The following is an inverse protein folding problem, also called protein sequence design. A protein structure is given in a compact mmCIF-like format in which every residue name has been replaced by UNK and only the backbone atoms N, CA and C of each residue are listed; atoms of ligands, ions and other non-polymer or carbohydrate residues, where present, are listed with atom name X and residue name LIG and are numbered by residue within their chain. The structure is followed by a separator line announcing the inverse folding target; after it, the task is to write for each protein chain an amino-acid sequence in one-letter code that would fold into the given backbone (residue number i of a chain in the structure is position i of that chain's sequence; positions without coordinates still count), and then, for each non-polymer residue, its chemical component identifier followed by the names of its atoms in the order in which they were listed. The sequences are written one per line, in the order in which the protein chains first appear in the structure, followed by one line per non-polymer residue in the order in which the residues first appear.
data_IF_476427929990
#
_entry.id   IF_476427929990
#
_cell.length_a   1.000
_cell.length_b   1.000
_cell.length_c   1.000
_cell.angle_alpha   90.00
_cell.angle_beta   90.00
_cell.angle_gamma   90.00
#
_symmetry.space_group_name_H-M   'P 1'
#
loop_
_entity.id
_entity.type
_entity.pdbx_description
1 polymer ?
#
# COMPACT_ATOMS: atom_id res chain seq x y z
N UNK A 1 0.97 2.04 -25.01
CA UNK A 1 0.45 0.84 -24.43
C UNK A 1 -0.19 1.62 -23.49
N UNK A 2 -1.46 0.95 -23.12
CA UNK A 2 -2.21 1.57 -21.63
C UNK A 2 -2.11 1.17 -20.87
N UNK A 3 -1.04 2.15 -20.24
CA UNK A 3 -0.82 2.60 -18.64
C UNK A 3 -1.69 1.94 -17.79
N UNK A 4 -2.28 1.15 -16.92
CA UNK A 4 -3.22 0.89 -16.24
C UNK A 4 -2.63 1.32 -14.89
N UNK A 5 -3.24 2.54 -14.10
CA UNK A 5 -2.86 3.09 -12.88
C UNK A 5 -2.82 1.79 -11.63
N UNK A 6 -3.59 0.91 -11.86
CA UNK A 6 -4.27 0.10 -10.64
C UNK A 6 -3.98 -1.35 -11.05
N UNK A 7 -3.00 -1.55 -10.65
CA UNK A 7 -3.12 -3.30 -11.02
C UNK A 7 -3.45 -4.43 -10.18
N UNK A 8 -4.86 -4.45 -10.38
CA UNK A 8 -5.36 -6.04 -9.76
C UNK A 8 -4.55 -7.15 -9.49
N UNK A 9 -4.15 -7.70 -8.46
CA UNK A 9 -4.10 -9.22 -8.77
C UNK A 9 -5.01 -10.14 -8.44
N UNK A 10 -6.39 -9.39 -7.70
CA UNK A 10 -7.05 -10.78 -7.14
C UNK A 10 -8.13 -9.68 -6.79
N UNK A 11 -9.43 -9.99 -7.02
CA UNK A 11 -11.03 -9.12 -6.44
C UNK A 11 -10.68 -9.93 -5.31
N UNK A 12 -11.05 -9.48 -3.96
CA UNK A 12 -11.38 -9.50 -2.84
C UNK A 12 -12.92 -10.20 -2.83
N UNK A 13 -13.00 -10.83 -2.15
CA UNK A 13 -14.62 -11.37 -2.08
C UNK A 13 -15.54 -10.58 -0.67
N UNK A 14 -15.78 -9.65 -0.74
CA UNK A 14 -15.97 -8.55 0.34
C UNK A 14 -17.91 -8.09 -0.14
N UNK A 15 -18.62 -7.73 1.13
CA UNK A 15 -19.77 -7.66 0.84
C UNK A 15 -19.87 -6.08 1.31
N UNK A 16 -20.30 -5.14 0.89
CA UNK A 16 -20.45 -3.63 0.69
C UNK A 16 -19.60 -3.38 1.98
N UNK A 17 -17.98 -3.65 1.27
CA UNK A 17 -17.24 -2.79 2.08
C UNK A 17 -16.82 -1.19 2.31
N UNK A 18 -16.13 -1.02 3.14
CA UNK A 18 -15.53 0.19 3.54
C UNK A 18 -14.03 0.42 3.17
N UNK A 19 -14.11 1.42 2.54
CA UNK A 19 -12.61 1.95 2.17
C UNK A 19 -11.37 2.94 3.05
N UNK A 20 -10.75 2.19 4.27
CA UNK A 20 -9.77 3.08 4.92
C UNK A 20 -8.38 3.02 3.96
N UNK A 21 -8.01 4.77 3.89
CA UNK A 21 -6.91 4.73 3.20
C UNK A 21 -6.06 5.94 4.01
N UNK A 22 -4.59 5.76 4.62
CA UNK A 22 -4.01 6.12 4.84
C UNK A 22 -2.88 6.85 4.21
N UNK A 23 -1.87 8.13 4.19
CA UNK A 23 -1.46 8.22 2.59
C UNK A 23 -0.08 9.05 3.41
N UNK A 24 1.20 8.67 3.09
CA UNK A 24 2.44 9.72 3.00
C UNK A 24 2.28 11.05 2.41
N UNK A 25 3.01 12.29 3.16
CA UNK A 25 3.38 12.99 2.72
C UNK A 25 3.01 14.06 3.86
N UNK A 26 2.04 15.00 3.12
CA UNK A 26 2.06 16.45 3.61
C UNK A 26 0.99 16.15 4.94
N UNK A 27 0.44 15.54 4.66
CA UNK A 27 -1.03 15.29 5.46
C UNK A 27 -0.52 14.07 6.64
N UNK A 28 0.69 13.76 7.09
CA UNK A 28 1.08 12.57 7.65
C UNK A 28 2.20 13.07 8.95
N UNK A 29 1.79 14.24 10.23
CA UNK A 29 2.42 14.66 11.03
C UNK A 29 2.85 13.57 12.08
N UNK A 30 3.91 13.14 12.08
CA UNK A 30 4.53 12.10 12.82
C UNK A 30 4.29 10.55 12.48
N UNK A 31 3.95 10.72 11.02
CA UNK A 31 3.56 8.91 10.41
C UNK A 31 2.04 8.64 10.85
N UNK A 32 1.21 9.47 11.04
CA UNK A 32 0.21 9.00 11.93
C UNK A 32 -1.10 8.32 10.97
N UNK A 33 -1.47 9.31 9.48
CA UNK A 33 -2.07 8.29 8.76
C UNK A 33 -1.39 7.39 8.05
N UNK A 34 -0.07 6.81 7.14
CA UNK A 34 0.51 6.11 7.00
C UNK A 34 0.42 4.79 7.88
N UNK A 35 0.99 4.96 9.08
CA UNK A 35 1.27 4.24 10.32
C UNK A 35 -0.25 3.83 11.11
N UNK A 36 -1.45 4.65 11.18
CA UNK A 36 -2.57 3.81 11.19
C UNK A 36 -3.12 3.14 9.86
N UNK A 37 -3.19 2.81 8.76
CA UNK A 37 -3.29 2.05 7.85
C UNK A 37 -2.83 0.87 8.02
N UNK A 38 -1.19 0.85 8.28
CA UNK A 38 -0.47 -0.44 8.21
C UNK A 38 -0.76 -0.89 9.78
N UNK A 39 -1.45 -0.21 10.83
CA UNK A 39 -1.65 -0.71 11.81
C UNK A 39 -3.23 -1.77 11.43
N UNK A 40 -4.08 -1.19 11.23
CA UNK A 40 -5.56 -1.89 10.65
C UNK A 40 -4.98 -2.68 9.14
N UNK A 41 -4.49 -3.18 8.66
CA UNK A 41 -3.82 -3.95 7.95
C UNK A 41 -3.04 -5.41 8.76
N UNK A 42 -2.12 -4.81 9.62
CA UNK A 42 -1.29 -6.44 10.58
C UNK A 42 -2.78 -6.53 11.61
N UNK A 43 -3.30 -5.84 12.13
CA UNK A 43 -4.60 -5.92 13.56
C UNK A 43 -5.23 -7.25 12.61
N UNK A 44 -6.08 -6.51 11.50
CA UNK A 44 -7.29 -7.29 10.69
C UNK A 44 -6.46 -8.19 9.80
N UNK A 45 -5.06 -8.38 9.63
CA UNK A 45 -4.54 -9.40 9.00
C UNK A 45 -4.78 -9.32 7.50
N UNK A 46 -4.99 -8.30 7.32
CA UNK A 46 -5.46 -8.30 5.40
C UNK A 46 -4.52 -8.63 4.34
N UNK A 47 -4.91 -8.80 3.50
CA UNK A 47 -4.25 -9.41 2.51
C UNK A 47 -3.88 -7.88 1.36
N UNK A 48 -2.78 -8.18 0.51
CA UNK A 48 -2.87 -7.35 -0.33
C UNK A 48 -3.66 -7.95 -1.55
N UNK A 49 -3.98 -7.40 -2.41
CA UNK A 49 -4.72 -7.51 -3.79
C UNK A 49 -4.30 -6.88 -4.49
N UNK A 50 -3.95 -5.82 -4.62
CA UNK A 50 -3.75 -4.34 -5.65
C UNK A 50 -2.76 -3.45 -5.52
N UNK A 51 -1.81 -3.17 -6.44
CA UNK A 51 -1.22 -2.37 -6.40
C UNK A 51 -1.14 -0.62 -7.50
N UNK A 52 -0.41 0.35 -6.71
CA UNK A 52 -0.61 1.41 -7.44
C UNK A 52 0.48 1.45 -8.28
N UNK A 53 0.13 1.34 -10.39
CA UNK A 53 1.69 1.77 -10.63
C UNK A 53 2.77 3.08 -10.57
N UNK A 54 3.77 2.94 -10.24
CA UNK A 54 4.43 4.33 -9.75
C UNK A 54 4.73 5.54 -10.66
N UNK A 55 4.66 4.81 -12.15
CA UNK A 55 5.23 5.57 -13.27
C UNK A 55 4.45 6.26 -13.56
N UNK A 56 3.08 6.59 -12.97
CA UNK A 56 2.00 6.96 -13.84
C UNK A 56 1.59 8.30 -12.66
N UNK A 57 1.89 8.00 -11.11
CA UNK A 57 1.15 9.13 -10.29
C UNK A 57 2.63 9.63 -9.46
N UNK A 58 3.97 9.16 -9.17
CA UNK A 58 4.82 9.84 -8.58
C UNK A 58 6.21 10.19 -9.73
N UNK A 59 6.62 11.48 -8.93
CA UNK A 59 7.38 12.05 -9.86
C UNK A 59 8.80 11.81 -8.65
N UNK A 60 9.56 10.54 -9.69
CA UNK A 60 10.98 10.02 -9.25
C UNK A 60 11.79 11.36 -8.29
N UNK A 61 11.62 12.43 -9.52
CA UNK A 61 13.11 13.68 -8.86
C UNK A 61 12.34 14.03 -7.35
N UNK A 62 11.23 14.00 -6.81
CA UNK A 62 10.49 14.21 -5.93
C UNK A 62 10.44 12.93 -4.72
N UNK A 63 9.96 11.63 -5.24
CA UNK A 63 9.93 10.52 -4.43
C UNK A 63 10.63 9.82 -4.95
N UNK A 64 12.09 9.18 -4.54
CA UNK A 64 12.88 8.65 -5.30
C UNK A 64 12.85 7.00 -4.68
N UNK A 65 12.80 6.13 -5.70
CA UNK A 65 13.18 4.86 -5.04
C UNK A 65 14.34 4.64 -3.84
N UNK A 66 13.51 3.58 -3.30
CA UNK A 66 14.42 2.95 -2.22
C UNK A 66 15.35 1.59 -3.37
N UNK A 67 17.00 2.09 -2.94
CA UNK A 67 17.58 0.89 -3.11
C UNK A 67 19.06 0.58 -2.60
N UNK A 68 19.36 -0.62 -2.54
CA UNK A 68 20.39 -1.19 -1.91
C UNK A 68 21.12 -2.03 -3.05
N UNK A 69 22.71 -1.47 -2.76
CA UNK A 69 23.75 -1.85 -3.35
C UNK A 69 24.61 -2.47 -2.19
N UNK A 70 25.27 -3.75 -2.42
CA UNK A 70 26.41 -4.82 -2.57
C UNK A 70 27.35 -5.00 -3.01
N UNK A 71 28.65 -4.27 -2.81
CA UNK A 71 29.87 -4.97 -3.75
C UNK A 71 29.57 -4.02 -4.99
N UNK A 72 29.02 -2.70 -4.90
CA UNK A 72 28.55 -2.17 -6.33
C UNK A 72 27.67 -2.42 -7.31
N UNK A 73 27.24 -3.71 -6.84
CA UNK A 73 25.99 -4.48 -7.57
C UNK A 73 24.44 -4.06 -7.16
N UNK A 74 23.96 -3.20 -7.62
CA UNK A 74 22.40 -3.13 -7.50
C UNK A 74 21.67 -4.43 -7.37
N UNK A 75 20.95 -4.42 -5.69
CA UNK A 75 20.88 -5.88 -5.07
C UNK A 75 19.24 -5.76 -5.44
N UNK A 76 18.53 -4.53 -5.10
CA UNK A 76 17.14 -4.15 -4.38
C UNK A 76 17.00 -2.42 -5.08
N UNK A 77 15.50 -2.55 -6.18
CA UNK A 77 14.87 -1.27 -6.54
C UNK A 77 13.73 -1.21 -6.21
N UNK A 78 13.37 -0.25 -4.86
CA UNK A 78 11.61 -0.49 -4.34
C UNK A 78 11.32 1.41 -5.19
N UNK A 79 10.46 1.09 -6.47
CA UNK A 79 9.76 2.18 -6.22
C UNK A 79 8.99 2.62 -4.97
N UNK A 80 8.79 3.89 -4.80
CA UNK A 80 7.35 4.33 -4.53
C UNK A 80 6.16 3.56 -4.65
N UNK A 81 5.37 3.18 -3.34
CA UNK A 81 4.04 2.48 -4.04
C UNK A 81 2.84 2.67 -2.63
N UNK A 82 1.65 2.85 -3.48
CA UNK A 82 0.40 2.47 -3.28
C UNK A 82 -0.31 0.84 -2.97
N UNK A 83 -0.48 0.79 -1.84
CA UNK A 83 -0.79 -0.92 -2.29
C UNK A 83 -2.47 -1.35 -1.28
N UNK A 84 -3.50 -1.82 -1.73
CA UNK A 84 -4.58 -2.26 -1.08
C UNK A 84 -4.75 -3.42 -0.67
N UNK A 85 -4.70 -3.45 0.41
CA UNK A 85 -5.52 -4.01 0.96
C UNK A 85 -6.97 -4.54 1.91
N UNK A 86 -7.22 -5.67 1.66
CA UNK A 86 -8.78 -6.37 1.96
C UNK A 86 -8.57 -7.76 3.00
N UNK A 87 -9.60 -7.19 4.28
CA UNK A 87 -9.54 -8.02 5.01
C UNK A 87 -11.36 -8.07 5.59
N UNK A 88 -11.88 -9.18 6.02
CA UNK A 88 -13.17 -9.66 6.42
C UNK A 88 -13.52 -9.63 7.67
N UNK A 89 -13.83 -8.57 8.48
CA UNK A 89 -14.30 -8.98 10.07
C UNK A 89 -15.10 -9.52 10.35
N UNK A 90 -14.94 -10.47 11.11
CA UNK A 90 -15.45 -11.22 11.58
C UNK A 90 -15.78 -11.04 13.52
N UNK A 91 -16.86 -9.79 13.53
CA UNK A 91 -16.71 -9.45 15.47
C UNK A 91 -17.56 -10.98 15.79
N UNK A 92 -16.21 -11.56 16.80
CA UNK A 92 -16.68 -12.21 17.65
C UNK A 92 -17.06 -11.36 18.55
N UNK A 93 -18.73 -11.39 19.39
CA UNK A 93 -19.35 -11.42 20.39
C UNK A 93 -18.52 -11.73 21.93
N UNK A 94 -17.68 -11.27 21.85
CA UNK A 94 -17.39 -11.46 23.35
C UNK A 94 -18.46 -11.22 24.59
N UNK A 95 -19.35 -11.95 24.61
CA UNK A 95 -19.84 -11.86 25.63
C UNK A 95 -19.37 -12.26 27.37
#
# INVERSE_FOLDING_TARGET
MKTQGIHVTEWPDLKAPILIAGFDGWGNALDVSRGMAVFLIRKLKAQSFAGINPDIFYLYDINRPEVDIEGGILKHLAPPCGTFYAATITWKNEA
#
